data_IF_893225210767
#
_entry.id   IF_893225210767
#
_cell.length_a   1.000
_cell.length_b   1.000
_cell.length_c   1.000
_cell.angle_alpha   90.00
_cell.angle_beta   90.00
_cell.angle_gamma   90.00
#
_symmetry.space_group_name_H-M   'P 1'
#
loop_
_entity.id
_entity.type
_entity.pdbx_description
1 polymer ?
#
# COMPACT_ATOMS: atom_id res chain seq x y z
N UNK A 1 10.74 -13.62 8.66
CA UNK A 1 9.72 -13.40 8.89
C UNK A 1 8.90 -12.98 7.80
N UNK A 2 7.91 -13.15 7.21
CA UNK A 2 7.00 -12.48 6.06
C UNK A 2 6.12 -12.42 6.24
N UNK A 3 4.97 -11.76 5.75
CA UNK A 3 3.68 -11.55 5.41
C UNK A 3 3.56 -11.61 4.52
N UNK A 4 2.38 -12.85 3.85
CA UNK A 4 1.74 -13.17 2.33
C UNK A 4 0.22 -12.29 2.73
N UNK A 5 0.36 -11.62 1.62
CA UNK A 5 -0.91 -10.77 1.50
C UNK A 5 -1.48 -11.72 -0.16
N UNK A 6 -2.68 -12.25 0.33
CA UNK A 6 -3.32 -13.48 -0.74
C UNK A 6 -4.84 -12.63 -1.26
N UNK A 7 -4.61 -12.35 -2.31
CA UNK A 7 -5.61 -11.32 -3.41
C UNK A 7 -6.25 -10.79 -1.73
N UNK A 8 -5.87 -10.00 -1.10
CA UNK A 8 -6.31 -9.16 -0.56
C UNK A 8 -6.55 -7.70 -1.43
N UNK A 9 -7.73 -7.09 -0.74
CA UNK A 9 -7.85 -5.58 -1.31
C UNK A 9 -6.92 -4.67 -0.44
N UNK A 10 -7.16 -4.15 -1.67
CA UNK A 10 -6.42 -2.39 -1.41
C UNK A 10 -6.65 -1.87 -0.20
N UNK A 11 -7.62 -1.60 0.47
CA UNK A 11 -7.88 -1.02 1.29
C UNK A 11 -7.79 -2.03 2.91
N UNK A 12 -7.42 -3.11 2.92
CA UNK A 12 -7.38 -4.27 3.88
C UNK A 12 -5.58 -3.93 3.87
N UNK A 13 -5.06 -3.97 2.89
CA UNK A 13 -3.68 -3.79 2.90
C UNK A 13 -2.89 -2.47 3.29
N UNK A 14 -3.67 -1.61 3.07
CA UNK A 14 -3.37 -0.22 3.62
C UNK A 14 -3.58 -0.72 4.72
N UNK A 15 -4.84 -1.01 5.55
CA UNK A 15 -5.35 -0.65 7.02
C UNK A 15 -3.89 -1.80 7.76
N UNK A 16 -3.15 -2.74 6.94
CA UNK A 16 -2.09 -3.10 7.71
C UNK A 16 -1.32 -2.45 8.03
N UNK A 17 -0.80 -1.81 6.78
CA UNK A 17 0.64 -1.21 6.72
C UNK A 17 0.47 0.38 7.08
N UNK A 18 -0.74 0.46 7.70
CA UNK A 18 -0.71 2.09 8.88
C UNK A 18 -0.42 1.18 9.89
N UNK A 19 -0.80 0.29 10.60
CA UNK A 19 -0.61 -0.51 11.66
C UNK A 19 0.87 -1.27 11.79
N UNK A 20 1.67 -1.22 10.83
CA UNK A 20 3.10 -1.63 10.79
C UNK A 20 4.32 -0.06 10.86
N UNK A 21 3.77 0.24 10.40
CA UNK A 21 4.90 1.49 9.73
C UNK A 21 4.35 2.77 10.69
N UNK A 22 2.99 2.47 11.50
CA UNK A 22 2.40 3.68 11.72
C UNK A 22 2.23 5.06 11.32
N UNK A 23 1.65 4.79 10.22
CA UNK A 23 1.57 5.38 9.12
C UNK A 23 0.02 5.97 9.07
N UNK A 24 -0.86 7.03 8.49
CA UNK A 24 -2.24 7.27 7.73
C UNK A 24 -1.69 6.69 5.92
N UNK A 25 -2.56 6.28 5.54
CA UNK A 25 -2.80 5.98 3.80
C UNK A 25 -4.21 6.60 3.66
N UNK A 26 -4.21 7.49 2.50
CA UNK A 26 -5.22 7.77 2.06
C UNK A 26 -5.19 7.06 0.39
N UNK A 27 -6.69 6.85 0.24
CA UNK A 27 -6.48 6.19 -1.24
C UNK A 27 -7.50 7.40 -1.99
N UNK A 28 -7.54 8.08 -3.06
CA UNK A 28 -7.90 8.96 -3.80
C UNK A 28 -9.19 8.45 -4.11
N UNK A 29 -10.15 9.13 -4.25
CA UNK A 29 -11.23 8.60 -5.26
C UNK A 29 -11.69 8.30 -6.61
N UNK A 30 -10.13 8.51 -7.07
CA UNK A 30 -10.03 7.57 -8.78
C UNK A 30 -9.29 6.50 -8.33
N UNK A 31 -9.31 5.78 -7.01
CA UNK A 31 -8.63 4.44 -7.39
C UNK A 31 -9.82 3.75 -6.29
N UNK A 32 -9.87 2.46 -7.24
CA UNK A 32 -10.74 1.36 -6.84
C UNK A 32 -10.02 0.79 -5.48
N UNK A 33 -10.18 0.84 -3.99
CA UNK A 33 -9.69 0.18 -2.85
C UNK A 33 -10.17 -1.15 -3.18
N UNK A 34 -11.16 -1.90 -3.74
CA UNK A 34 -11.54 -3.40 -3.69
C UNK A 34 -10.36 -3.75 -4.43
N UNK A 35 -9.39 -2.97 -5.18
CA UNK A 35 -8.60 -4.09 -6.10
C UNK A 35 -7.61 -5.16 -5.54
N UNK A 36 -7.74 -5.91 -5.99
CA UNK A 36 -7.07 -6.90 -5.19
C UNK A 36 -5.82 -7.49 -5.64
N UNK A 37 -4.34 -7.82 -4.68
CA UNK A 37 -3.57 -7.99 -4.90
C UNK A 37 -2.95 -9.19 -4.30
N UNK A 38 -1.59 -9.43 -4.92
CA UNK A 38 -0.70 -10.81 -3.99
C UNK A 38 0.55 -10.21 -4.12
N UNK A 39 0.95 -10.63 -3.02
CA UNK A 39 2.17 -10.68 -2.57
C UNK A 39 2.81 -10.79 -1.46
N UNK A 40 3.97 -11.06 -1.27
CA UNK A 40 4.87 -11.25 0.05
C UNK A 40 5.84 -9.89 0.55
N UNK A 41 5.36 -9.42 1.89
CA UNK A 41 5.90 -8.64 2.39
C UNK A 41 7.05 -9.27 3.23
N UNK A 42 8.50 -8.83 2.97
CA UNK A 42 9.02 -9.11 4.09
C UNK A 42 9.14 -7.87 5.20
N UNK A 43 10.43 -7.77 5.94
CA UNK A 43 10.39 -6.52 6.91
C UNK A 43 11.72 -5.69 6.19
N UNK A 44 10.67 -4.90 5.22
CA UNK A 44 11.49 -4.38 4.48
C UNK A 44 11.04 -2.53 4.32
N UNK A 45 11.64 -1.77 4.40
CA UNK A 45 11.19 -0.52 4.15
C UNK A 45 9.98 0.44 3.83
N UNK A 46 9.72 0.97 4.41
CA UNK A 46 8.17 1.70 4.06
C UNK A 46 8.22 1.60 2.29
N UNK A 47 9.07 2.29 1.55
CA UNK A 47 9.37 2.91 0.50
C UNK A 47 9.30 2.05 -0.50
N UNK A 48 10.10 0.70 -0.28
CA UNK A 48 10.34 -0.59 -0.90
C UNK A 48 8.81 -1.25 -1.09
N UNK A 49 8.15 -1.18 0.44
CA UNK A 49 6.63 -1.64 -0.01
C UNK A 49 5.72 -0.85 -0.87
N UNK A 50 6.11 0.11 -0.67
CA UNK A 50 5.22 1.26 -1.94
C UNK A 50 5.08 0.83 -3.13
N UNK A 51 6.37 1.02 -3.90
CA UNK A 51 6.73 0.45 -4.80
C UNK A 51 7.12 -0.85 -4.95
N UNK A 52 6.32 -1.69 -4.16
CA UNK A 52 5.64 -3.11 -4.55
C UNK A 52 4.32 -3.00 -5.28
N UNK A 53 3.70 -1.91 -4.89
CA UNK A 53 2.17 -1.66 -4.69
C UNK A 53 2.12 -1.19 -6.25
N UNK A 54 3.11 -0.07 -6.12
CA UNK A 54 3.08 0.41 -7.55
C UNK A 54 3.91 -0.55 -8.81
N UNK A 55 3.90 -1.22 -8.51
CA UNK A 55 4.99 -2.18 -9.56
C UNK A 55 3.77 -3.49 -10.24
N UNK A 56 2.93 -3.73 -8.84
CA UNK A 56 1.35 -4.64 -9.06
C UNK A 56 0.14 -4.20 -10.00
N UNK A 57 -0.29 -2.64 -9.26
CA UNK A 57 -1.06 -1.74 -10.02
C UNK A 57 -0.75 -0.68 -10.54
N UNK A 58 -2.07 0.31 -11.33
CA UNK A 58 -1.83 1.05 -11.90
C UNK A 58 -2.26 2.35 -10.85
N UNK A 59 -1.43 2.25 -10.06
CA UNK A 59 -1.65 3.50 -8.98
C UNK A 59 -0.38 3.80 -8.47
N UNK A 60 0.01 5.22 -8.07
CA UNK A 60 1.01 6.07 -7.77
C UNK A 60 0.83 5.97 -5.77
N UNK A 61 1.76 5.91 -5.10
CA UNK A 61 2.21 5.93 -4.06
C UNK A 61 2.67 7.02 -3.60
N UNK A 62 2.70 8.64 -3.10
CA UNK A 62 3.00 9.40 -3.08
C UNK A 62 2.88 9.75 -1.60
N UNK A 63 4.35 9.63 -0.80
CA UNK A 63 4.68 10.23 0.45
C UNK A 63 4.66 11.69 0.84
N UNK A 64 3.61 12.05 1.24
CA UNK A 64 3.84 13.76 1.05
C UNK A 64 4.27 13.76 2.37
N UNK A 65 4.48 13.59 3.55
CA UNK A 65 5.35 13.62 4.51
C UNK A 65 5.41 11.96 5.46
N UNK A 66 6.47 12.42 6.28
CA UNK A 66 7.10 11.63 7.00
C UNK A 66 5.67 10.19 7.18
N UNK A 67 4.19 10.45 7.71
CA UNK A 67 3.43 9.80 8.41
C UNK A 67 2.77 9.76 7.83
N UNK A 68 2.45 10.32 6.41
CA UNK A 68 1.27 10.44 5.18
C UNK A 68 1.39 9.60 3.86
N UNK A 69 0.82 9.05 3.61
CA UNK A 69 0.76 8.56 1.93
C UNK A 69 -0.70 9.17 1.33
N UNK A 70 -0.10 9.32 -0.06
CA UNK A 70 -1.62 9.10 -0.40
C UNK A 70 -1.93 8.03 -2.00
N UNK A 71 -2.57 7.01 -1.55
CA UNK A 71 -2.43 6.54 -3.38
C UNK A 71 -3.48 6.79 -4.14
N UNK A 72 -3.10 7.33 -5.14
CA UNK A 72 -3.95 8.36 -6.14
C UNK A 72 -3.37 7.09 -7.94
N UNK A 73 -4.25 7.66 -8.10
CA UNK A 73 -4.16 7.11 -9.86
C UNK A 73 -2.96 7.89 -10.81
N UNK A 74 -2.27 7.07 -11.63
CA UNK A 74 -1.23 7.62 -12.16
C UNK A 74 -1.34 8.62 -13.11
#
# INVERSE_FOLDING_TARGET
NSIIFDNMTLADIAVNLEHWYNIRIRIDDGVDASTRISFTLRPETLDETLRIIENLTHFACERTDRQHITIRKR
#
